data_IF_604413800451
#
_entry.id   IF_604413800451
#
_cell.length_a   1.000
_cell.length_b   1.000
_cell.length_c   1.000
_cell.angle_alpha   90.00
_cell.angle_beta   90.00
_cell.angle_gamma   90.00
#
_symmetry.space_group_name_H-M   'P 1'
#
loop_
_entity.id
_entity.type
_entity.pdbx_description
1 polymer ?
#
# COMPACT_ATOMS: atom_id res chain seq x y z
N UNK A 1 -7.00 9.31 32.41
CA UNK A 1 -6.87 8.93 31.15
C UNK A 1 -4.90 9.46 30.92
N UNK A 2 -4.67 8.31 31.46
CA UNK A 2 -2.82 8.79 31.05
C UNK A 2 -1.97 8.62 29.93
N UNK A 3 -3.29 8.17 28.54
CA UNK A 3 -2.40 7.94 27.07
C UNK A 3 -3.62 7.99 26.41
N UNK A 4 -3.47 8.39 25.61
CA UNK A 4 -4.67 8.35 24.15
C UNK A 4 -5.27 6.93 23.76
N UNK A 5 -6.25 6.97 23.59
CA UNK A 5 -6.87 5.34 23.28
C UNK A 5 -6.04 4.74 22.18
N UNK A 6 -5.66 5.05 20.97
CA UNK A 6 -4.89 4.26 20.31
C UNK A 6 -3.86 3.71 21.05
N UNK A 7 -3.12 4.13 22.12
CA UNK A 7 -2.04 3.97 22.74
C UNK A 7 -2.02 2.60 23.72
N UNK A 8 -3.45 2.43 23.76
CA UNK A 8 -4.15 1.56 25.24
C UNK A 8 -4.36 0.13 24.03
N UNK A 9 -3.24 -1.01 24.46
CA UNK A 9 -3.42 -2.18 23.97
C UNK A 9 -4.73 -2.89 24.17
N UNK A 10 -5.06 -3.88 22.78
CA UNK A 10 -6.17 -3.76 22.77
C UNK A 10 -6.33 -5.50 23.29
N UNK A 11 -5.13 -5.50 23.81
CA UNK A 11 -5.51 -7.09 24.13
C UNK A 11 -4.09 -7.37 25.39
N UNK A 12 -4.97 -8.17 26.97
CA UNK A 12 -3.29 -8.21 27.52
C UNK A 12 -3.73 -9.78 27.74
N UNK A 13 -2.39 -10.26 27.71
CA UNK A 13 -2.50 -11.84 28.06
C UNK A 13 -1.68 -12.28 29.46
N UNK A 14 -2.60 -12.75 29.85
CA UNK A 14 -1.80 -12.86 31.35
C UNK A 14 -1.01 -14.22 31.36
N UNK A 15 0.11 -14.38 31.80
CA UNK A 15 1.07 -15.45 31.65
C UNK A 15 1.59 -15.95 32.93
N UNK A 16 1.54 -17.00 33.48
CA UNK A 16 2.22 -18.19 34.58
C UNK A 16 3.87 -17.08 34.35
N UNK A 17 4.32 -17.45 33.40
CA UNK A 17 6.19 -17.22 33.19
C UNK A 17 6.33 -16.76 31.75
N UNK A 18 7.00 -16.03 31.18
CA UNK A 18 7.53 -15.52 30.50
C UNK A 18 8.23 -16.77 29.72
N UNK A 19 8.16 -17.13 28.30
CA UNK A 19 8.90 -18.09 28.00
C UNK A 19 10.20 -17.89 27.85
N UNK A 20 10.67 -18.45 27.85
CA UNK A 20 12.27 -18.06 27.62
C UNK A 20 12.99 -19.24 26.34
N UNK A 21 14.03 -18.91 25.62
CA UNK A 21 14.47 -19.79 24.99
C UNK A 21 15.53 -20.53 25.46
N UNK A 22 16.61 -21.84 24.82
CA UNK A 22 17.42 -22.17 25.78
C UNK A 22 18.67 -21.47 25.97
N UNK A 23 19.07 -20.08 25.86
CA UNK A 23 19.93 -19.16 25.96
C UNK A 23 19.15 -18.23 27.13
N UNK A 24 17.88 -18.62 27.85
CA UNK A 24 17.63 -17.64 28.72
C UNK A 24 16.92 -16.34 28.15
N UNK A 25 16.51 -16.10 27.32
CA UNK A 25 16.36 -14.89 26.36
C UNK A 25 14.92 -15.13 26.16
N UNK A 26 13.68 -14.08 26.39
CA UNK A 26 12.46 -13.89 25.78
C UNK A 26 12.08 -14.52 24.62
N UNK A 27 11.42 -15.88 24.45
CA UNK A 27 10.84 -16.16 23.34
C UNK A 27 9.33 -15.78 22.59
N UNK A 28 10.08 -15.13 21.75
CA UNK A 28 8.76 -14.25 21.29
C UNK A 28 7.92 -15.34 20.84
N UNK A 29 8.02 -15.92 19.80
CA UNK A 29 7.78 -16.96 19.16
C UNK A 29 6.94 -17.90 20.06
N UNK A 30 7.26 -18.10 21.18
CA UNK A 30 6.60 -19.20 22.11
C UNK A 30 5.55 -18.17 22.88
N UNK A 31 4.94 -16.92 22.95
CA UNK A 31 4.28 -16.19 23.45
C UNK A 31 2.70 -16.86 22.77
N UNK A 32 1.54 -17.06 23.47
CA UNK A 32 0.18 -17.35 22.93
C UNK A 32 -0.39 -16.23 22.11
N UNK A 33 -1.06 -15.89 20.89
CA UNK A 33 -1.82 -15.58 20.36
C UNK A 33 -2.72 -14.87 21.37
N UNK A 34 -3.29 -13.98 21.24
CA UNK A 34 -4.08 -13.15 21.71
C UNK A 34 -5.53 -13.57 21.88
N UNK A 35 -6.02 -14.61 22.57
CA UNK A 35 -7.29 -14.29 22.01
C UNK A 35 -7.96 -13.60 21.82
N UNK A 36 -8.76 -13.30 21.04
CA UNK A 36 -9.67 -12.01 20.65
C UNK A 36 -10.73 -12.32 21.47
N UNK A 37 -10.82 -11.88 22.97
CA UNK A 37 -11.65 -11.60 23.38
C UNK A 37 -12.58 -10.67 22.57
N UNK A 38 -13.69 -11.60 22.15
CA UNK A 38 -15.30 -10.77 21.27
C UNK A 38 -15.46 -9.80 22.33
N UNK A 39 -15.57 -8.77 21.83
CA UNK A 39 -16.49 -7.45 22.51
C UNK A 39 -17.28 -7.63 23.31
N UNK A 40 -17.60 -8.51 24.21
CA UNK A 40 -18.90 -8.84 25.29
C UNK A 40 -19.61 -8.10 25.32
N UNK A 41 -19.71 -7.08 23.95
CA UNK A 41 -21.18 -6.37 23.55
C UNK A 41 -21.67 -7.64 22.55
N UNK A 42 -23.22 -7.40 23.02
CA UNK A 42 -23.67 -8.43 22.01
C UNK A 42 -24.21 -7.85 20.83
N UNK A 43 -23.72 -8.38 19.56
CA UNK A 43 -23.69 -7.93 18.28
C UNK A 43 -25.11 -7.03 17.88
N UNK A 44 -24.73 -6.01 17.25
CA UNK A 44 -25.88 -5.55 16.80
C UNK A 44 -25.21 -5.06 15.24
N UNK A 45 -26.66 -5.46 14.45
CA UNK A 45 -26.04 -5.45 12.93
C UNK A 45 -26.15 -3.77 12.19
N UNK A 46 -25.29 -3.18 11.58
CA UNK A 46 -25.53 -2.16 11.12
C UNK A 46 -26.60 -1.80 10.53
N UNK A 47 -27.23 -0.37 10.60
CA UNK A 47 -28.27 -0.09 9.90
C UNK A 47 -28.68 1.12 8.94
N UNK A 48 -28.97 0.73 8.12
CA UNK A 48 -29.12 1.40 6.64
C UNK A 48 -27.59 1.64 5.63
N UNK A 49 -27.91 1.93 4.65
CA UNK A 49 -26.55 1.75 3.59
C UNK A 49 -25.53 2.42 3.95
N UNK A 50 -25.49 3.71 4.43
CA UNK A 50 -24.19 4.30 5.03
C UNK A 50 -23.73 2.92 6.42
N UNK A 51 -24.05 3.06 7.10
CA UNK A 51 -23.36 1.88 8.27
C UNK A 51 -22.79 0.22 7.75
N UNK A 52 -24.10 0.04 6.64
CA UNK A 52 -24.03 -1.61 6.29
C UNK A 52 -22.35 -1.29 5.27
N UNK A 53 -22.79 -0.61 4.85
CA UNK A 53 -21.08 -0.62 3.26
C UNK A 53 -19.94 -0.05 4.08
N UNK A 54 -20.25 1.15 5.36
CA UNK A 54 -19.13 1.10 6.35
C UNK A 54 -18.53 -0.20 7.11
N UNK A 55 -19.29 -1.04 7.12
CA UNK A 55 -19.31 -2.00 7.87
C UNK A 55 -18.50 -3.17 7.18
N UNK A 56 -18.94 -3.48 5.87
CA UNK A 56 -17.84 -4.25 4.80
C UNK A 56 -17.00 -3.82 4.76
N UNK A 57 -16.82 -2.53 4.38
CA UNK A 57 -15.52 -1.77 4.09
C UNK A 57 -14.41 -2.50 5.72
N UNK A 58 -14.78 -2.31 6.70
CA UNK A 58 -14.02 -2.62 7.85
C UNK A 58 -13.72 -3.86 7.95
N UNK A 59 -14.39 -4.59 7.54
CA UNK A 59 -14.53 -6.16 7.86
C UNK A 59 -13.56 -6.74 7.05
N UNK A 60 -13.88 -6.30 5.68
CA UNK A 60 -12.56 -6.43 4.42
C UNK A 60 -11.00 -5.97 5.10
N UNK A 61 -10.92 -4.97 5.47
CA UNK A 61 -9.89 -4.24 6.04
C UNK A 61 -9.27 -4.38 7.03
N UNK A 62 -9.74 -4.50 7.98
CA UNK A 62 -9.43 -5.56 9.55
C UNK A 62 -9.60 -6.88 9.36
N UNK A 63 -10.18 -7.79 8.57
CA UNK A 63 -9.64 -8.81 8.30
C UNK A 63 -10.68 -10.09 9.45
N UNK A 64 -12.01 -9.45 9.40
CA UNK A 64 -12.63 -10.19 10.53
C UNK A 64 -14.51 -10.29 9.41
N UNK A 65 -15.14 -11.23 9.83
CA UNK A 65 -15.61 -12.42 9.03
C UNK A 65 -17.14 -10.97 9.29
N UNK A 66 -17.17 -10.09 10.32
CA UNK A 66 -18.83 -9.24 10.46
C UNK A 66 -17.85 -8.42 11.25
N UNK A 67 -18.34 -6.85 11.36
CA UNK A 67 -18.34 -5.69 12.61
C UNK A 67 -19.73 -5.60 12.46
N UNK A 68 -20.05 -5.48 13.73
CA UNK A 68 -21.41 -4.74 14.23
C UNK A 68 -21.06 -3.20 14.68
N UNK A 69 -22.68 -2.52 14.48
CA UNK A 69 -22.68 -1.18 14.58
C UNK A 69 -21.72 -0.55 15.64
N UNK A 70 -21.67 -0.79 16.55
CA UNK A 70 -21.47 -0.67 18.27
C UNK A 70 -19.97 -1.03 18.37
N UNK A 71 -18.93 -1.69 17.39
CA UNK A 71 -17.60 -2.27 17.57
C UNK A 71 -16.96 -1.28 17.63
N UNK A 72 -16.02 -0.93 18.38
CA UNK A 72 -14.91 0.20 18.57
C UNK A 72 -13.48 -0.48 17.70
N UNK A 73 -13.27 0.24 16.55
CA UNK A 73 -12.29 0.34 15.47
C UNK A 73 -11.30 -0.36 15.97
N UNK A 74 -10.74 0.37 17.15
CA UNK A 74 -9.52 -0.22 18.00
C UNK A 74 -9.28 -1.29 18.26
N UNK A 75 -10.39 -1.41 19.30
CA UNK A 75 -10.75 -2.65 19.97
C UNK A 75 -10.87 -4.28 18.97
N UNK A 76 -11.46 -3.47 17.43
CA UNK A 76 -11.01 -4.78 16.21
C UNK A 76 -9.62 -4.86 15.56
N UNK A 77 -8.73 -4.08 16.16
CA UNK A 77 -7.27 -3.86 16.00
C UNK A 77 -7.23 -2.69 14.85
N UNK A 78 -7.76 -2.24 14.73
CA UNK A 78 -7.84 -0.89 13.90
C UNK A 78 -6.75 -0.12 14.28
N UNK A 79 -6.08 0.89 13.24
CA UNK A 79 -4.69 1.57 13.39
C UNK A 79 -4.88 2.55 12.11
N UNK A 80 -3.67 3.39 12.56
CA UNK A 80 -3.35 4.68 11.56
C UNK A 80 -3.52 4.33 10.41
N UNK A 81 -2.97 2.90 9.96
CA UNK A 81 -2.35 2.51 8.80
C UNK A 81 -4.02 2.60 7.94
N UNK A 82 -4.72 1.02 8.97
CA UNK A 82 -5.92 0.51 8.55
C UNK A 82 -6.97 1.79 8.38
N UNK A 83 -6.57 2.75 9.20
CA UNK A 83 -8.02 4.02 8.65
C UNK A 83 -7.90 4.63 7.50
N UNK A 84 -6.41 4.91 6.68
CA UNK A 84 -6.32 5.14 5.31
C UNK A 84 -6.59 4.34 4.64
N UNK A 85 -6.81 3.20 4.46
CA UNK A 85 -7.34 2.30 3.48
C UNK A 85 -9.28 1.87 3.68
N UNK A 86 -9.70 2.22 5.16
CA UNK A 86 -11.18 2.21 5.23
C UNK A 86 -11.47 3.65 4.35
N UNK A 87 -10.84 5.03 4.87
CA UNK A 87 -10.93 5.85 3.79
C UNK A 87 -11.10 6.19 2.46
N UNK A 88 -10.17 5.01 1.86
CA UNK A 88 -9.76 4.87 0.40
C UNK A 88 -11.17 3.87 -0.20
N UNK A 89 -10.98 2.85 0.58
CA UNK A 89 -12.73 2.41 0.20
C UNK A 89 -13.47 2.63 0.07
N UNK A 90 -13.72 3.34 1.78
CA UNK A 90 -15.29 3.39 2.01
C UNK A 90 -15.65 5.24 0.61
N UNK A 91 -14.65 5.33 -0.05
CA UNK A 91 -15.08 6.63 -1.06
C UNK A 91 -15.24 5.70 -2.68
N UNK A 92 -14.57 4.57 -2.75
CA UNK A 92 -14.71 3.45 -3.73
C UNK A 92 -16.14 3.12 -3.70
N UNK A 93 -16.55 2.93 -2.26
CA UNK A 93 -18.05 2.84 -2.42
C UNK A 93 -19.27 3.65 -1.99
N UNK A 94 -19.29 5.17 -2.43
CA UNK A 94 -19.90 6.27 -2.59
C UNK A 94 -20.09 7.15 -1.00
N UNK A 95 -19.18 6.77 -0.22
CA UNK A 95 -18.86 7.20 1.15
C UNK A 95 -18.13 8.34 0.89
N UNK A 96 -17.87 9.58 1.32
CA UNK A 96 -16.70 10.26 2.37
C UNK A 96 -16.53 10.60 3.39
N UNK A 97 -15.35 10.13 4.16
CA UNK A 97 -15.30 9.61 5.67
C UNK A 97 -13.21 10.18 5.54
N UNK A 98 -13.03 10.82 6.75
CA UNK A 98 -11.67 10.77 6.73
C UNK A 98 -11.33 10.60 7.56
N UNK A 99 -10.19 10.37 8.12
CA UNK A 99 -9.39 9.83 9.24
C UNK A 99 -9.32 10.42 10.90
N UNK A 100 -9.77 11.87 10.79
CA UNK A 100 -10.56 12.52 11.71
C UNK A 100 -11.84 11.68 12.14
N UNK A 101 -12.67 11.72 11.35
CA UNK A 101 -13.70 11.25 11.65
C UNK A 101 -13.92 9.77 12.02
N UNK A 102 -13.02 8.95 11.31
CA UNK A 102 -12.87 7.47 11.80
C UNK A 102 -12.04 7.66 13.64
N UNK A 103 -11.04 8.65 13.90
CA UNK A 103 -10.66 8.61 15.07
C UNK A 103 -11.67 9.05 16.50
N UNK A 104 -12.20 10.22 16.14
CA UNK A 104 -13.68 10.88 16.93
C UNK A 104 -14.73 9.43 16.58
N UNK A 105 -14.83 9.06 15.72
CA UNK A 105 -16.34 8.43 16.16
C UNK A 105 -16.04 6.96 16.59
N UNK A 106 -14.71 6.27 16.42
CA UNK A 106 -14.49 4.93 16.30
C UNK A 106 -15.77 4.16 16.18
N UNK A 107 -16.94 3.67 15.92
CA UNK A 107 -17.92 3.18 15.57
C UNK A 107 -18.55 3.21 14.43
N UNK A 108 -18.80 1.84 13.94
CA UNK A 108 -19.75 2.40 12.72
C UNK A 108 -20.68 3.17 12.92
N UNK A 109 -21.73 3.02 13.45
CA UNK A 109 -22.55 4.14 13.94
C UNK A 109 -22.23 5.41 13.92
N UNK A 110 -21.18 5.80 14.53
CA UNK A 110 -20.99 7.17 14.81
C UNK A 110 -20.11 7.67 13.60
N UNK A 111 -19.15 7.10 13.20
CA UNK A 111 -18.52 6.90 11.39
C UNK A 111 -19.52 7.48 10.25
N UNK A 112 -20.31 6.41 9.93
CA UNK A 112 -21.45 6.73 9.66
C UNK A 112 -22.45 7.77 9.25
N UNK A 113 -22.95 8.39 10.76
CA UNK A 113 -23.47 9.59 11.12
C UNK A 113 -22.63 10.98 10.66
N UNK A 114 -21.18 11.21 10.56
CA UNK A 114 -20.66 11.82 9.55
C UNK A 114 -20.36 11.62 8.52
N UNK A 115 -20.59 10.51 7.90
CA UNK A 115 -20.12 10.57 6.56
C UNK A 115 -20.83 10.99 5.56
N UNK A 116 -20.23 11.57 4.34
CA UNK A 116 -20.96 12.64 3.45
C UNK A 116 -21.30 11.60 2.31
N UNK A 117 -22.61 11.01 1.62
CA UNK A 117 -22.57 10.40 0.19
C UNK A 117 -21.76 11.12 -0.57
N UNK A 118 -21.31 10.74 -1.45
CA UNK A 118 -20.07 10.86 -2.79
C UNK A 118 -21.36 10.99 -3.42
N UNK A 119 -22.47 12.12 -4.00
CA UNK A 119 -22.99 12.17 -5.11
C UNK A 119 -22.04 12.07 -6.34
N UNK A 120 -22.30 11.30 -7.75
CA UNK A 120 -21.27 11.20 -8.64
C UNK A 120 -21.22 12.18 -9.28
N UNK A 121 -19.57 12.96 -8.77
CA UNK A 121 -19.23 13.98 -8.41
C UNK A 121 -18.16 13.40 -9.84
N UNK A 122 -18.41 14.07 -11.07
CA UNK A 122 -17.37 14.55 -12.05
C UNK A 122 -15.92 14.41 -11.86
N UNK A 123 -15.18 13.67 -12.10
CA UNK A 123 -13.49 13.72 -11.52
C UNK A 123 -13.29 14.83 -11.77
N UNK A 124 -12.79 15.73 -10.89
CA UNK A 124 -11.98 16.90 -10.69
C UNK A 124 -11.07 16.94 -11.87
N UNK A 125 -11.12 17.83 -13.12
CA UNK A 125 -10.64 18.27 -13.92
C UNK A 125 -8.94 18.02 -13.76
N UNK A 126 -8.36 16.84 -13.96
CA UNK A 126 -6.81 16.79 -13.82
C UNK A 126 -5.83 18.12 -14.06
N UNK A 127 -5.18 18.00 -13.11
CA UNK A 127 -4.41 19.78 -13.12
C UNK A 127 -3.41 19.37 -14.73
N UNK A 128 -3.41 20.39 -15.39
CA UNK A 128 -2.76 20.66 -16.63
C UNK A 128 -1.06 19.60 -16.32
N UNK A 129 -0.83 18.33 -16.74
CA UNK A 129 0.19 17.53 -16.75
C UNK A 129 1.40 18.05 -16.84
N UNK A 130 0.90 19.41 -18.10
CA UNK A 130 2.61 19.19 -18.64
C UNK A 130 3.18 20.67 -18.00
N UNK A 131 2.71 20.72 -17.23
CA UNK A 131 3.65 22.17 -16.28
C UNK A 131 4.19 21.49 -15.36
N UNK A 132 5.54 22.82 -14.91
CA UNK A 132 6.51 22.46 -13.91
C UNK A 132 5.35 22.76 -12.53
N UNK A 133 5.57 22.12 -11.08
CA UNK A 133 5.24 22.70 -10.26
C UNK A 133 5.83 22.42 -8.69
N UNK A 134 5.86 22.89 -7.83
CA UNK A 134 6.92 23.24 -6.78
C UNK A 134 7.27 21.66 -6.29
N UNK A 135 8.31 21.71 -5.56
CA UNK A 135 8.79 20.29 -4.93
C UNK A 135 8.10 20.50 -3.71
N UNK A 136 6.82 19.08 -2.85
CA UNK A 136 6.86 18.78 -1.75
C UNK A 136 8.02 19.17 -0.72
N UNK A 137 7.88 19.65 0.59
CA UNK A 137 8.87 19.67 1.43
C UNK A 137 9.66 18.64 2.19
N UNK A 138 9.05 17.49 1.78
CA UNK A 138 10.06 16.31 2.17
C UNK A 138 11.39 16.14 0.88
N UNK A 139 10.50 16.10 -0.04
CA UNK A 139 11.47 16.19 -1.99
C UNK A 139 12.61 17.57 -1.77
N UNK A 140 12.38 18.62 -1.06
CA UNK A 140 13.24 19.76 -0.79
C UNK A 140 14.26 19.35 0.44
N UNK A 141 13.95 18.62 0.91
CA UNK A 141 14.62 17.94 2.15
C UNK A 141 15.90 17.13 1.52
N UNK A 142 15.09 16.58 0.79
CA UNK A 142 15.96 15.64 -0.39
C UNK A 142 17.06 16.32 -1.48
N UNK A 143 16.68 16.56 -1.92
CA UNK A 143 17.30 17.52 -2.76
C UNK A 143 18.62 18.21 -1.74
N UNK A 144 18.38 18.71 -0.73
CA UNK A 144 19.20 20.14 -0.08
C UNK A 144 20.42 18.61 0.48
N UNK A 145 20.34 17.39 0.98
CA UNK A 145 21.13 16.63 1.56
C UNK A 145 22.23 16.47 0.26
N UNK A 146 22.01 17.02 -0.81
CA UNK A 146 23.54 16.46 -1.98
C UNK A 146 24.04 15.11 -1.71
N UNK A 147 23.20 13.90 -1.93
CA UNK A 147 23.53 12.90 -1.68
C UNK A 147 24.36 12.26 -3.10
N UNK A 148 25.30 11.45 -2.82
CA UNK A 148 25.93 11.02 -4.13
C UNK A 148 25.21 10.00 -5.08
N UNK A 149 24.63 9.76 -4.79
CA UNK A 149 23.92 8.99 -5.58
C UNK A 149 22.25 9.22 -4.94
N UNK A 150 21.75 10.16 -5.45
CA UNK A 150 20.15 10.59 -5.56
C UNK A 150 19.26 9.53 -6.24
N UNK A 151 19.65 8.93 -7.03
CA UNK A 151 19.27 8.27 -8.15
C UNK A 151 18.90 6.59 -7.30
N UNK A 152 19.52 6.36 -6.15
CA UNK A 152 19.27 5.24 -5.31
C UNK A 152 18.80 4.93 -4.53
N UNK A 153 18.20 6.42 -4.22
CA UNK A 153 16.86 6.27 -2.91
C UNK A 153 15.92 5.80 -3.51
N UNK A 154 15.67 3.97 -3.12
CA UNK A 154 14.57 3.59 -3.55
C UNK A 154 13.76 2.87 -2.76
N UNK A 155 12.47 2.22 -3.19
CA UNK A 155 11.99 1.33 -2.40
C UNK A 155 11.25 -0.14 -3.31
N UNK A 156 11.24 -1.26 -2.91
CA UNK A 156 11.02 -2.38 -3.78
C UNK A 156 10.18 -3.45 -3.09
N UNK A 157 9.32 -4.05 -4.30
CA UNK A 157 8.62 -5.04 -3.10
C UNK A 157 8.87 -6.37 -4.67
N UNK A 158 9.66 -7.31 -3.81
CA UNK A 158 9.59 -8.70 -4.90
C UNK A 158 8.51 -9.54 -4.42
N UNK A 159 7.36 -10.05 -5.67
CA UNK A 159 6.44 -10.70 -5.39
C UNK A 159 6.37 -12.07 -5.90
N UNK A 160 6.05 -13.20 -5.03
CA UNK A 160 6.05 -14.55 -5.95
C UNK A 160 4.58 -14.53 -6.42
N UNK A 161 4.36 -15.02 -7.70
CA UNK A 161 3.56 -15.11 -8.79
C UNK A 161 3.13 -16.62 -8.88
N UNK A 162 2.09 -17.33 -8.76
CA UNK A 162 1.23 -18.14 -8.87
C UNK A 162 1.70 -19.26 -10.27
N UNK A 163 1.92 -19.98 -10.97
CA UNK A 163 1.99 -20.41 -12.18
C UNK A 163 0.57 -19.90 -13.27
N UNK A 164 0.92 -19.58 -14.38
CA UNK A 164 -0.46 -19.09 -15.36
C UNK A 164 -0.86 -17.82 -15.48
N UNK A 165 0.36 -16.64 -14.92
CA UNK A 165 0.12 -15.28 -15.01
C UNK A 165 0.88 -14.93 -16.03
N UNK A 166 -0.76 -14.76 -17.10
CA UNK A 166 -0.56 -13.77 -18.33
C UNK A 166 0.30 -12.40 -18.48
N UNK A 167 1.83 -12.46 -19.08
CA UNK A 167 2.79 -11.51 -18.71
C UNK A 167 2.17 -10.46 -19.71
N UNK A 168 1.61 -10.78 -20.88
CA UNK A 168 0.93 -9.29 -21.79
C UNK A 168 -0.34 -8.94 -20.53
N UNK A 169 -0.90 -9.69 -20.15
CA UNK A 169 -1.88 -8.36 -18.89
C UNK A 169 -1.68 -8.00 -17.67
N UNK A 170 -0.38 -8.52 -17.59
CA UNK A 170 -0.05 -8.05 -16.02
C UNK A 170 0.77 -6.86 -16.89
N UNK A 171 1.83 -6.32 -18.22
CA UNK A 171 1.97 -5.29 -18.29
C UNK A 171 1.22 -4.53 -18.67
N UNK A 172 -0.09 -4.68 -19.14
CA UNK A 172 -1.17 -3.95 -19.56
C UNK A 172 -1.82 -3.20 -17.91
N UNK A 173 -1.86 -4.11 -16.80
CA UNK A 173 -2.38 -3.69 -15.83
C UNK A 173 -1.39 -2.71 -14.84
N UNK A 174 0.23 -3.26 -15.05
CA UNK A 174 1.48 -2.20 -14.60
C UNK A 174 0.93 -0.80 -15.38
N UNK A 175 0.82 -0.95 -16.71
CA UNK A 175 1.19 0.41 -17.55
C UNK A 175 -0.74 1.24 -17.06
N UNK A 176 -1.28 0.42 -16.81
CA UNK A 176 -2.63 1.15 -16.10
C UNK A 176 -2.45 2.11 -14.80
N UNK A 177 -2.10 1.33 -14.11
CA UNK A 177 -1.89 1.45 -12.87
C UNK A 177 -0.94 2.75 -12.44
N UNK A 178 0.23 2.82 -13.43
CA UNK A 178 1.04 3.64 -13.82
C UNK A 178 0.48 5.36 -14.30
N UNK A 179 -0.21 4.90 -15.37
CA UNK A 179 -0.76 5.69 -15.69
C UNK A 179 -1.77 6.45 -14.61
N UNK A 180 -2.48 5.70 -14.15
CA UNK A 180 -3.41 6.27 -13.00
C UNK A 180 -2.92 6.82 -12.26
N UNK A 181 -1.77 6.20 -11.31
CA UNK A 181 -0.70 6.99 -10.27
C UNK A 181 -0.11 8.32 -10.93
N UNK A 182 -0.34 9.28 -11.03
CA UNK A 182 0.91 10.37 -12.08
C UNK A 182 1.99 10.14 -10.71
N UNK A 183 1.95 10.42 -9.15
CA UNK A 183 3.26 10.32 -8.81
C UNK A 183 4.19 8.97 -9.31
N UNK A 184 3.93 8.20 -9.63
CA UNK A 184 5.13 6.94 -9.94
C UNK A 184 5.57 7.40 -11.81
N UNK A 185 4.97 8.38 -12.29
CA UNK A 185 5.65 9.25 -13.80
C UNK A 185 6.12 10.73 -13.37
N UNK A 186 6.27 11.22 -12.09
CA UNK A 186 7.11 12.20 -11.52
C UNK A 186 8.06 12.40 -12.52
N UNK A 187 8.81 13.20 -12.66
CA UNK A 187 10.37 14.05 -13.07
C UNK A 187 10.78 15.21 -12.29
N UNK A 188 11.51 15.23 -11.85
CA UNK A 188 12.74 15.98 -11.45
C UNK A 188 13.95 16.50 -12.17
N UNK A 189 13.99 18.21 -12.19
CA UNK A 189 14.90 18.35 -13.06
C UNK A 189 15.42 19.97 -12.54
N UNK A 190 16.35 19.87 -12.41
CA UNK A 190 17.42 21.20 -12.17
C UNK A 190 17.29 22.41 -13.09
N UNK A 191 16.99 23.15 -12.43
CA UNK A 191 16.21 24.39 -13.58
C UNK A 191 17.12 25.72 -12.95
N UNK A 192 18.60 25.87 -12.86
CA UNK A 192 19.34 26.91 -12.68
C UNK A 192 20.06 26.27 -11.36
N UNK A 193 19.41 26.85 -10.25
CA UNK A 193 20.09 26.71 -9.00
C UNK A 193 18.51 26.04 -8.42
N UNK A 194 17.79 25.33 -8.65
CA UNK A 194 16.87 25.31 -7.83
C UNK A 194 16.15 23.75 -8.92
N UNK A 195 15.24 22.77 -8.01
CA UNK A 195 14.60 21.59 -8.37
C UNK A 195 13.28 21.93 -8.50
N UNK A 196 12.67 21.67 -10.04
CA UNK A 196 11.22 21.64 -10.13
C UNK A 196 10.65 19.78 -10.13
N UNK A 197 9.28 19.25 -9.94
CA UNK A 197 8.89 18.60 -10.09
C UNK A 197 8.35 18.70 -11.78
N UNK A 198 7.56 17.29 -12.90
CA UNK A 198 6.67 17.59 -13.56
C UNK A 198 6.17 16.23 -13.53
N UNK A 199 5.19 16.09 -14.14
CA UNK A 199 4.08 14.89 -14.68
C UNK A 199 4.99 14.25 -16.01
N UNK A 200 6.05 13.42 -15.76
CA UNK A 200 6.23 12.09 -17.29
C UNK A 200 4.85 11.53 -18.10
N UNK A 201 5.29 11.20 -19.11
CA UNK A 201 4.98 9.70 -20.09
C UNK A 201 5.44 8.66 -19.50
N UNK A 202 3.99 8.13 -19.52
CA UNK A 202 4.33 6.27 -19.88
C UNK A 202 6.48 6.30 -20.08
N UNK A 203 7.04 5.45 -19.62
CA UNK A 203 8.03 5.10 -19.92
C UNK A 203 8.14 3.85 -20.53
N UNK A 204 9.21 3.55 -21.59
CA UNK A 204 8.76 2.62 -22.54
C UNK A 204 9.78 1.59 -22.57
N UNK A 205 10.28 1.66 -21.46
CA UNK A 205 10.82 0.49 -20.86
C UNK A 205 10.70 0.57 -18.81
N UNK A 206 9.49 0.72 -18.96
CA UNK A 206 8.43 0.42 -17.54
C UNK A 206 8.57 -1.00 -17.41
N UNK A 207 8.21 -1.47 -18.07
CA UNK A 207 8.17 -3.55 -18.14
C UNK A 207 9.14 -3.84 -18.60
N UNK A 208 9.78 -4.67 -18.31
CA UNK A 208 11.08 -5.85 -18.52
C UNK A 208 10.50 -7.28 -18.12
N UNK A 209 11.24 -8.21 -18.89
CA UNK A 209 10.47 -9.43 -19.19
C UNK A 209 11.89 -10.52 -18.68
N UNK A 210 12.37 -10.94 -18.12
CA UNK A 210 13.64 -11.68 -18.28
C UNK A 210 13.42 -13.31 -17.76
N UNK A 211 14.30 -14.35 -18.46
CA UNK A 211 14.08 -15.30 -18.68
C UNK A 211 15.17 -15.75 -17.82
N UNK A 212 14.88 -16.47 -16.62
CA UNK A 212 15.59 -17.07 -15.53
C UNK A 212 15.53 -18.81 -15.51
N UNK A 213 15.16 -19.28 -16.43
CA UNK A 213 14.60 -20.57 -16.20
C UNK A 213 15.75 -21.49 -16.40
N UNK A 214 16.64 -21.21 -17.35
CA UNK A 214 17.88 -22.33 -17.67
C UNK A 214 18.91 -21.76 -17.08
N UNK A 215 19.04 -20.94 -16.71
CA UNK A 215 20.04 -20.18 -15.41
C UNK A 215 20.71 -21.45 -14.17
N UNK A 216 22.10 -21.84 -14.57
CA UNK A 216 22.23 -22.92 -13.11
C UNK A 216 22.40 -22.33 -11.65
N UNK A 217 22.17 -20.78 -11.85
CA UNK A 217 21.63 -20.77 -10.06
C UNK A 217 20.40 -19.40 -10.16
N UNK A 218 19.36 -19.93 -10.43
CA UNK A 218 18.32 -19.09 -10.36
C UNK A 218 18.25 -18.08 -9.46
N UNK A 219 18.94 -18.56 -8.61
CA UNK A 219 18.44 -17.16 -7.23
C UNK A 219 19.83 -15.83 -7.75
N UNK A 220 20.77 -16.76 -7.87
CA UNK A 220 21.75 -15.74 -8.36
C UNK A 220 21.72 -14.75 -9.27
N UNK A 221 20.71 -15.21 -10.25
CA UNK A 221 19.89 -14.30 -11.51
C UNK A 221 19.09 -13.29 -11.41
N UNK A 222 18.35 -14.14 -10.34
CA UNK A 222 17.23 -12.73 -9.60
C UNK A 222 18.27 -11.74 -8.88
N UNK A 223 18.95 -12.38 -8.23
CA UNK A 223 19.54 -11.42 -7.44
C UNK A 223 20.32 -10.08 -8.16
N UNK A 224 20.70 -10.54 -9.35
CA UNK A 224 21.64 -9.62 -10.24
C UNK A 224 20.50 -8.93 -10.61
N UNK A 225 19.20 -9.19 -11.61
CA UNK A 225 18.00 -8.71 -12.40
C UNK A 225 17.42 -7.88 -11.39
N UNK A 226 17.71 -8.08 -9.95
CA UNK A 226 17.12 -7.05 -9.01
C UNK A 226 18.30 -5.79 -8.83
N UNK A 227 19.01 -6.48 -8.74
CA UNK A 227 20.25 -4.99 -8.54
C UNK A 227 20.34 -4.16 -9.79
N UNK A 228 19.93 -4.97 -10.43
CA UNK A 228 19.66 -3.87 -12.13
C UNK A 228 18.95 -2.88 -12.39
N UNK A 229 17.72 -3.66 -12.08
CA UNK A 229 16.56 -2.70 -11.91
C UNK A 229 16.47 -1.92 -10.83
N UNK A 230 17.29 -2.02 -9.80
CA UNK A 230 17.10 -0.59 -9.05
C UNK A 230 18.10 0.19 -9.18
N UNK A 231 19.65 0.17 -9.67
CA UNK A 231 20.49 0.97 -10.29
C UNK A 231 19.82 1.38 -11.64
N UNK A 232 18.93 1.30 -12.33
CA UNK A 232 18.12 1.81 -13.25
C UNK A 232 17.01 2.75 -13.36
N UNK A 233 16.79 3.13 -11.84
CA UNK A 233 16.04 4.34 -11.33
C UNK A 233 16.67 5.15 -12.04
N UNK A 234 15.71 6.40 -11.98
CA UNK A 234 16.43 7.96 -12.02
C UNK A 234 15.61 8.73 -11.65
N UNK A 235 15.84 10.02 -11.79
CA UNK A 235 15.19 11.25 -11.13
C UNK A 235 14.27 11.51 -12.30
N UNK A 236 14.18 10.83 -13.64
CA UNK A 236 13.20 11.36 -14.48
C UNK A 236 12.73 9.92 -14.61
N UNK A 237 12.61 8.59 -14.24
CA UNK A 237 12.51 7.58 -14.62
C UNK A 237 12.32 7.01 -13.03
N UNK A 238 10.97 6.84 -12.33
CA UNK A 238 11.06 6.70 -10.98
C UNK A 238 10.65 5.72 -10.45
N UNK A 239 9.99 5.06 -11.47
CA UNK A 239 9.06 3.70 -11.37
C UNK A 239 9.73 2.38 -12.59
N UNK A 240 10.36 1.38 -12.14
CA UNK A 240 9.86 0.01 -12.91
C UNK A 240 9.31 -1.54 -12.37
N UNK A 241 9.55 -2.27 -13.32
CA UNK A 241 8.37 -3.58 -12.89
C UNK A 241 9.36 -4.44 -13.58
N UNK A 242 9.95 -5.33 -13.31
CA UNK A 242 10.66 -7.05 -14.25
C UNK A 242 10.24 -7.94 -13.55
N UNK A 243 9.24 -8.40 -14.65
CA UNK A 243 9.02 -10.28 -14.50
C UNK A 243 10.16 -10.97 -14.57
N UNK A 244 10.82 -11.75 -13.78
CA UNK A 244 11.16 -12.91 -13.93
C UNK A 244 10.66 -14.38 -13.92
N UNK A 245 10.89 -14.56 -14.98
CA UNK A 245 10.25 -15.95 -15.68
C UNK A 245 11.09 -17.22 -14.96
N UNK A 246 10.58 -18.43 -14.02
CA UNK A 246 11.77 -19.38 -13.79
C UNK A 246 11.19 -20.71 -14.54
N UNK A 247 9.69 -20.88 -15.48
CA UNK A 247 10.05 -21.77 -16.26
C UNK A 247 8.82 -22.91 -15.61
N UNK A 248 8.50 -23.73 -16.68
CA UNK A 248 7.14 -24.62 -16.18
C UNK A 248 6.26 -24.12 -15.45
N UNK A 249 5.86 -24.62 -14.27
CA UNK A 249 5.03 -24.71 -13.00
C UNK A 249 5.42 -23.98 -12.11
N UNK A 250 6.54 -23.63 -11.88
CA UNK A 250 7.34 -22.80 -11.16
C UNK A 250 6.85 -20.96 -10.82
N UNK A 251 6.16 -20.33 -11.83
CA UNK A 251 5.30 -19.59 -12.24
C UNK A 251 6.49 -17.96 -12.24
N UNK A 252 6.90 -17.07 -11.16
CA UNK A 252 7.68 -16.18 -11.90
C UNK A 252 7.86 -15.45 -10.77
N UNK A 253 8.21 -14.57 -10.90
CA UNK A 253 8.93 -13.40 -9.22
C UNK A 253 8.53 -11.82 -10.20
N UNK A 254 7.85 -10.95 -9.68
CA UNK A 254 7.52 -9.56 -9.77
C UNK A 254 8.27 -8.53 -9.06
N UNK A 255 9.18 -8.15 -9.27
CA UNK A 255 10.09 -7.00 -8.89
C UNK A 255 9.22 -5.56 -8.90
N UNK A 256 8.73 -5.31 -8.29
CA UNK A 256 8.38 -3.32 -8.41
C UNK A 256 9.63 -2.73 -7.56
N UNK A 257 9.99 -1.65 -8.32
CA UNK A 257 10.83 -1.14 -7.77
C UNK A 257 10.79 0.44 -7.96
N UNK A 258 10.28 1.28 -6.93
CA UNK A 258 10.11 2.79 -7.36
C UNK A 258 11.18 3.97 -6.26
N UNK A 259 11.65 4.75 -6.70
CA UNK A 259 12.42 6.18 -6.34
C UNK A 259 11.13 6.56 -5.01
N UNK A 260 11.83 6.86 -3.64
CA UNK A 260 11.09 6.76 -2.74
C UNK A 260 10.58 8.53 -2.49
N UNK A 261 10.75 9.43 -3.48
CA UNK A 261 10.52 10.32 -3.70
C UNK A 261 8.85 10.56 -4.62
N UNK A 262 8.19 9.20 -5.23
CA UNK A 262 7.32 9.02 -5.80
C UNK A 262 6.36 7.83 -5.02
N UNK A 263 6.75 7.16 -3.91
CA UNK A 263 6.13 6.11 -2.72
C UNK A 263 6.66 6.17 -1.38
N UNK A 264 5.59 5.76 -0.52
CA UNK A 264 5.92 5.51 0.57
C UNK A 264 5.61 3.74 0.94
N UNK A 265 5.26 3.42 2.23
CA UNK A 265 4.98 2.49 2.86
C UNK A 265 3.20 2.09 2.48
N UNK A 266 2.95 3.02 2.55
CA UNK A 266 1.31 3.31 2.28
C UNK A 266 0.95 3.14 0.59
N UNK A 267 1.78 4.05 0.02
CA UNK A 267 1.84 3.83 -1.50
C UNK A 267 1.85 2.53 -2.03
N UNK A 268 2.80 1.90 -1.47
CA UNK A 268 2.57 0.48 -2.07
C UNK A 268 1.16 -0.62 -1.71
N UNK A 269 0.35 -0.85 -0.83
CA UNK A 269 -0.91 -1.10 -0.26
C UNK A 269 -1.72 -0.68 -1.85
N UNK A 270 -1.90 0.56 -1.81
CA UNK A 270 -2.54 0.93 -3.14
C UNK A 270 -2.69 0.81 -4.17
N UNK A 271 -0.95 0.61 -4.95
CA UNK A 271 -0.65 0.11 -6.01
C UNK A 271 -0.82 -1.53 -6.12
N UNK A 272 -0.61 -2.18 -5.35
CA UNK A 272 -0.95 -3.70 -4.98
C UNK A 272 -2.29 -3.51 -5.36
N UNK A 273 -3.25 -3.16 -4.66
CA UNK A 273 -4.64 -3.39 -4.24
C UNK A 273 -5.10 -3.16 -5.72
N UNK A 274 -4.51 -1.94 -6.81
CA UNK A 274 -4.87 -1.36 -7.80
C UNK A 274 -4.45 -2.33 -9.27
N UNK A 275 -3.70 -2.88 -8.96
CA UNK A 275 -2.88 -4.05 -9.68
C UNK A 275 -3.65 -5.10 -9.90
N UNK A 276 -4.15 -5.86 -8.64
CA UNK A 276 -5.07 -6.91 -8.77
C UNK A 276 -6.43 -6.60 -9.57
N UNK A 277 -6.79 -5.59 -9.49
CA UNK A 277 -8.03 -4.88 -10.01
C UNK A 277 -8.04 -4.83 -11.29
N UNK A 278 -6.81 -4.01 -11.74
CA UNK A 278 -6.77 -3.66 -13.45
C UNK A 278 -6.12 -4.97 -13.98
N UNK A 279 -5.08 -5.80 -13.17
CA UNK A 279 -5.03 -7.68 -13.62
C UNK A 279 -6.29 -8.35 -13.97
N UNK A 280 -7.08 -8.40 -12.61
CA UNK A 280 -8.67 -8.99 -13.16
C UNK A 280 -9.87 -8.50 -13.82
N UNK A 281 -9.58 -6.97 -14.45
CA UNK A 281 -10.36 -6.72 -15.18
C UNK A 281 -9.69 -6.52 -16.68
N UNK A 282 -8.71 -7.08 -16.93
CA UNK A 282 -7.91 -7.54 -18.39
C UNK A 282 -8.28 -8.99 -18.28
N UNK A 283 -8.36 -10.11 -17.61
CA UNK A 283 -8.31 -11.33 -17.89
C UNK A 283 -10.17 -11.77 -17.96
#
# INVERSE_FOLDING_TARGET
>A
KRVPDYMVPSALVRLEALPLTANGKLDRKALPEPVQAGSGKTFEAPQGEAEETLAEVWADVIGCEQVGRNDNFFELGGDSILSLQIVARSRKRGYKVTPKQLMEGQTIAAVAAMATPLAATKQAAEPNKAAAFALLPVQRWFFEQNFAEPHHWNQSLMLEAVSGVDTTLLRRAIEAVVDHHSALRLRFERVGDSWQQAYGKLADDLFEYVDVSDHADPAQAITQAADAAQRSLSLARPFRAIWMALGGERGGRLLLVAHHLSVDGVSWRVILDDLQVAYAQLS
#
